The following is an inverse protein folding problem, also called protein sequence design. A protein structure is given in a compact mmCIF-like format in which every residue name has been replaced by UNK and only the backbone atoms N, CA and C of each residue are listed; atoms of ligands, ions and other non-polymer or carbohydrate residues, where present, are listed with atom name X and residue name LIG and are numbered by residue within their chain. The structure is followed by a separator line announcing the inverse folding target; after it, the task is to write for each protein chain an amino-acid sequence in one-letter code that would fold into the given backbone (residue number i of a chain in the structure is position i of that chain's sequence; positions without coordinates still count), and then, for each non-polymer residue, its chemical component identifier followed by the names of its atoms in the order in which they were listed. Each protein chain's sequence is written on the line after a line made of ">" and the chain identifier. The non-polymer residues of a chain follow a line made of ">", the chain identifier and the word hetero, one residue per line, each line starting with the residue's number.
data_IF_420860431677
#
_entry.id   IF_420860431677
#
_cell.length_a   1.000
_cell.length_b   1.000
_cell.length_c   1.000
_cell.angle_alpha   90.00
_cell.angle_beta   90.00
_cell.angle_gamma   90.00
#
_symmetry.space_group_name_H-M   'P 1'
#
loop_
_entity.id
_entity.type
_entity.pdbx_description
1 polymer ?
#
# COMPACT_ATOMS: atom_id res chain seq x y z
N UNK A 1 -45.45 -13.37 2.46
CA UNK A 1 -45.87 -12.96 1.26
C UNK A 1 -45.16 -11.16 1.50
N UNK A 2 -44.25 -10.81 0.60
CA UNK A 2 -43.58 -11.20 -0.64
C UNK A 2 -42.02 -10.98 -0.28
N UNK A 3 -40.96 -11.57 -0.71
CA UNK A 3 -39.92 -10.99 -0.75
C UNK A 3 -39.51 -10.42 -2.09
N UNK A 4 -38.99 -8.94 -1.90
CA UNK A 4 -38.75 -8.29 -3.23
C UNK A 4 -37.43 -8.33 -3.24
N UNK A 5 -36.19 -8.74 -3.57
CA UNK A 5 -34.79 -8.99 -3.88
C UNK A 5 -34.88 -7.95 -4.82
N UNK A 6 -33.97 -6.86 -3.81
CA UNK A 6 -33.39 -5.33 -4.51
C UNK A 6 -32.34 -5.94 -5.27
N UNK A 7 -32.99 -5.63 -7.21
CA UNK A 7 -31.95 -6.03 -8.44
C UNK A 7 -30.66 -5.82 -8.03
N UNK A 8 -29.80 -6.63 -8.19
CA UNK A 8 -28.14 -6.13 -8.76
C UNK A 8 -28.15 -5.47 -9.82
N UNK A 9 -27.73 -4.08 -9.97
CA UNK A 9 -27.83 -3.87 -11.34
C UNK A 9 -26.64 -2.39 -11.19
N UNK A 10 -25.62 -2.02 -11.57
CA UNK A 10 -24.62 -1.17 -11.51
C UNK A 10 -23.70 -1.03 -10.31
N UNK A 11 -22.96 -2.24 -11.10
CA UNK A 11 -21.60 -1.69 -10.41
C UNK A 11 -20.47 -2.58 -11.20
N UNK A 12 -19.23 -1.22 -11.23
CA UNK A 12 -17.96 -1.64 -12.65
C UNK A 12 -16.99 -2.74 -11.66
N UNK A 13 -17.16 -3.64 -12.74
CA UNK A 13 -16.28 -4.47 -12.14
C UNK A 13 -14.88 -4.04 -12.82
N UNK A 14 -13.81 -3.67 -11.49
CA UNK A 14 -12.72 -4.14 -11.14
C UNK A 14 -12.10 -4.94 -11.31
N UNK A 15 -12.59 -5.90 -11.64
CA UNK A 15 -11.72 -7.60 -11.35
C UNK A 15 -10.48 -7.48 -12.37
N UNK A 16 -9.33 -6.93 -12.10
CA UNK A 16 -8.94 -7.79 -12.82
C UNK A 16 -7.51 -8.78 -12.55
N UNK A 17 -7.82 -9.87 -12.94
CA UNK A 17 -7.50 -10.82 -12.74
C UNK A 17 -8.28 -11.88 -13.87
N UNK A 18 -7.85 -11.74 -15.37
CA UNK A 18 -7.97 -12.62 -16.47
C UNK A 18 -6.45 -12.66 -16.40
N UNK A 19 -6.70 -14.19 -16.88
CA UNK A 19 -5.83 -14.99 -17.46
C UNK A 19 -6.48 -16.19 -18.58
N UNK A 20 -6.05 -16.06 -19.70
CA UNK A 20 -7.16 -16.95 -20.71
C UNK A 20 -6.22 -18.55 -20.39
N UNK A 21 -6.72 -19.21 -21.15
CA UNK A 21 -7.28 -20.86 -20.82
C UNK A 21 -5.93 -21.53 -21.59
N UNK A 22 -5.09 -22.54 -20.92
CA UNK A 22 -4.77 -23.95 -21.54
C UNK A 22 -5.44 -25.18 -21.17
N UNK A 23 -5.95 -25.92 -22.28
CA UNK A 23 -6.31 -27.47 -22.00
C UNK A 23 -5.68 -28.68 -21.07
N UNK A 24 -5.71 -29.48 -20.24
CA UNK A 24 -7.25 -30.13 -20.82
C UNK A 24 -7.08 -30.93 -19.27
N UNK A 25 -8.48 -32.10 -19.22
CA UNK A 25 -8.47 -32.80 -17.78
C UNK A 25 -7.75 -33.93 -17.81
N UNK A 26 -7.91 -34.82 -16.72
CA UNK A 26 -8.65 -36.15 -16.20
C UNK A 26 -9.01 -36.06 -14.93
N UNK A 27 -9.96 -36.81 -14.49
CA UNK A 27 -10.98 -37.06 -13.61
C UNK A 27 -10.42 -38.11 -12.25
N UNK A 28 -11.18 -37.88 -11.28
CA UNK A 28 -10.35 -38.39 -9.61
C UNK A 28 -12.11 -38.12 -8.62
N UNK A 29 -13.07 -38.45 -8.56
CA UNK A 29 -13.74 -38.37 -7.09
C UNK A 29 -13.21 -38.47 -6.07
N UNK A 30 -13.70 -38.13 -4.78
CA UNK A 30 -13.91 -38.65 -3.64
C UNK A 30 -14.37 -37.47 -2.73
N UNK A 31 -15.41 -37.74 -2.03
CA UNK A 31 -15.69 -37.22 -0.76
C UNK A 31 -15.25 -37.26 0.69
N UNK A 32 -14.75 -36.08 1.28
CA UNK A 32 -15.08 -36.07 2.90
C UNK A 32 -15.34 -34.72 3.16
N UNK A 33 -16.28 -34.47 4.48
CA UNK A 33 -17.17 -33.10 4.89
C UNK A 33 -15.60 -32.89 5.91
N UNK A 34 -15.67 -31.58 5.86
CA UNK A 34 -14.98 -30.88 6.88
C UNK A 34 -15.34 -29.51 6.83
N UNK A 35 -15.63 -28.64 7.86
CA UNK A 35 -16.22 -27.45 8.35
C UNK A 35 -15.21 -26.24 7.70
N UNK A 36 -15.59 -25.09 6.81
CA UNK A 36 -15.34 -24.07 6.94
C UNK A 36 -13.65 -23.43 6.39
N UNK A 37 -13.82 -24.15 5.17
CA UNK A 37 -12.05 -23.71 4.45
C UNK A 37 -12.64 -22.72 3.64
N UNK A 38 -12.02 -21.57 3.41
CA UNK A 38 -12.69 -20.83 2.38
C UNK A 38 -12.14 -20.46 1.35
N UNK A 39 -12.97 -21.57 0.64
CA UNK A 39 -12.71 -21.24 -1.12
C UNK A 39 -12.85 -19.78 -1.73
N UNK A 40 -11.89 -19.21 -1.95
CA UNK A 40 -11.98 -18.22 -2.89
C UNK A 40 -11.98 -18.82 -4.59
N UNK A 41 -13.23 -19.00 -4.96
CA UNK A 41 -13.67 -19.20 -6.19
C UNK A 41 -12.60 -18.92 -6.93
N UNK A 42 -11.85 -19.65 -7.76
CA UNK A 42 -10.88 -19.58 -8.60
C UNK A 42 -9.39 -20.00 -8.11
N UNK A 43 -9.43 -21.12 -7.51
CA UNK A 43 -8.17 -22.13 -7.11
C UNK A 43 -7.24 -22.77 -7.58
N UNK A 44 -6.54 -22.13 -8.55
CA UNK A 44 -5.33 -22.77 -9.26
C UNK A 44 -3.77 -22.25 -8.63
N UNK A 45 -3.94 -21.02 -8.33
CA UNK A 45 -2.41 -20.54 -7.41
C UNK A 45 -2.93 -19.98 -6.18
N UNK A 46 -3.20 -20.38 -4.80
CA UNK A 46 -3.03 -20.07 -3.73
C UNK A 46 -1.55 -18.88 -3.61
N UNK A 47 -1.78 -17.96 -3.41
CA UNK A 47 -0.43 -17.28 -3.30
C UNK A 47 -0.30 -17.69 -1.75
N UNK A 48 1.12 -18.37 -2.15
CA UNK A 48 1.75 -18.74 -0.80
C UNK A 48 1.76 -18.03 0.45
N UNK A 49 1.47 -18.12 1.95
CA UNK A 49 1.98 -17.34 3.16
C UNK A 49 3.06 -16.26 3.19
N UNK A 50 4.39 -16.87 2.67
CA UNK A 50 5.52 -15.62 2.49
C UNK A 50 5.12 -14.81 1.34
N UNK A 51 4.20 -15.32 0.22
CA UNK A 51 3.73 -14.17 -0.74
C UNK A 51 3.05 -13.57 -0.94
N UNK A 52 2.40 -13.70 0.37
CA UNK A 52 0.83 -12.84 1.03
C UNK A 52 1.92 -11.64 1.80
N UNK A 53 2.88 -12.54 3.06
CA UNK A 53 3.99 -11.65 3.55
C UNK A 53 4.71 -10.49 2.81
N UNK A 54 5.21 -10.94 1.69
CA UNK A 54 5.62 -9.84 0.81
C UNK A 54 5.09 -8.83 0.41
N UNK A 55 3.61 -9.18 -0.20
CA UNK A 55 3.29 -8.24 -0.31
C UNK A 55 2.97 -7.23 0.45
N UNK A 56 2.13 -7.74 1.39
CA UNK A 56 1.94 -6.72 2.80
C UNK A 56 3.04 -6.08 3.04
N UNK A 57 3.84 -6.94 3.41
CA UNK A 57 5.44 -5.77 3.66
C UNK A 57 5.81 -4.74 2.65
N UNK A 58 5.48 -5.04 1.17
CA UNK A 58 5.50 -4.06 0.08
C UNK A 58 4.28 -3.01 0.68
N UNK A 59 3.56 -3.14 1.13
CA UNK A 59 2.27 -2.56 0.58
C UNK A 59 2.38 -1.56 1.76
N UNK A 60 3.24 -1.57 3.11
CA UNK A 60 3.33 -1.10 4.57
C UNK A 60 4.74 -0.03 4.58
N UNK A 61 6.05 -0.91 3.58
CA UNK A 61 7.11 -0.56 3.74
C UNK A 61 7.15 0.82 3.11
N UNK A 62 7.71 2.40 3.06
CA UNK A 62 7.48 2.96 2.08
C UNK A 62 8.94 3.45 2.81
N UNK A 63 8.76 5.60 2.08
CA UNK A 63 9.93 6.09 3.04
C UNK A 63 9.75 6.94 3.99
N UNK A 64 8.40 6.35 4.85
CA UNK A 64 8.54 6.63 5.99
C UNK A 64 9.42 6.20 6.80
N UNK A 65 10.43 4.44 6.29
CA UNK A 65 11.29 4.10 7.14
C UNK A 65 12.66 4.80 7.79
N UNK A 66 12.83 5.40 6.39
CA UNK A 66 14.03 6.36 6.49
C UNK A 66 14.39 7.57 6.96
N UNK A 67 12.89 8.31 7.82
CA UNK A 67 12.22 8.65 8.55
C UNK A 67 12.45 8.62 10.07
N UNK A 68 12.16 6.67 10.43
CA UNK A 68 12.37 6.45 12.04
C UNK A 68 13.39 7.05 12.58
N UNK A 69 15.06 6.54 12.10
CA UNK A 69 16.00 7.22 13.15
C UNK A 69 15.60 8.67 13.26
N UNK A 70 15.56 9.69 12.29
CA UNK A 70 15.26 10.95 13.29
C UNK A 70 13.81 11.09 14.34
N UNK A 71 13.01 10.55 14.03
CA UNK A 71 11.98 10.42 14.52
C UNK A 71 12.02 9.86 16.56
N UNK A 72 12.85 8.26 16.29
CA UNK A 72 13.61 8.32 17.42
C UNK A 72 14.92 8.86 17.98
N UNK A 73 15.84 9.55 17.19
CA UNK A 73 16.42 10.31 17.82
C UNK A 73 15.85 11.54 18.63
N UNK A 74 14.81 11.83 18.18
CA UNK A 74 13.93 13.13 18.91
C UNK A 74 12.81 13.03 19.94
N UNK A 75 12.85 11.66 19.98
CA UNK A 75 11.65 10.58 20.77
C UNK A 75 12.72 10.15 21.97
N UNK A 76 14.23 9.85 21.95
CA UNK A 76 14.93 9.26 22.77
C UNK A 76 15.29 7.88 22.68
N UNK A 77 16.37 7.20 22.38
CA UNK A 77 16.70 6.02 22.33
C UNK A 77 16.06 5.03 23.07
N UNK A 78 15.32 5.50 24.80
CA UNK A 78 14.50 4.28 25.45
C UNK A 78 13.00 4.60 25.04
N UNK A 79 12.28 5.92 24.59
CA UNK A 79 11.10 6.04 24.36
C UNK A 79 10.49 5.85 22.81
N UNK A 80 11.20 6.17 21.75
CA UNK A 80 11.22 5.76 20.73
C UNK A 80 11.01 4.77 20.27
N UNK A 81 12.04 3.68 20.52
CA UNK A 81 11.65 2.02 20.04
C UNK A 81 10.66 1.54 20.80
N UNK A 82 10.36 1.98 22.37
CA UNK A 82 8.83 1.74 22.96
C UNK A 82 7.52 1.80 22.50
N UNK A 83 7.56 3.03 21.63
CA UNK A 83 6.71 3.85 21.65
C UNK A 83 6.17 3.20 20.09
N UNK A 84 6.84 3.00 19.41
CA UNK A 84 6.80 2.49 18.00
C UNK A 84 6.33 0.72 18.15
N UNK A 85 6.92 0.16 19.20
CA UNK A 85 6.01 -1.12 19.24
C UNK A 85 4.78 -1.10 19.98
N UNK A 86 4.40 -0.14 20.87
CA UNK A 86 3.21 -0.25 21.49
C UNK A 86 2.22 0.33 20.00
N UNK A 87 2.54 1.63 19.64
CA UNK A 87 1.57 1.52 17.95
C UNK A 87 1.31 0.49 17.27
N UNK A 88 3.01 -0.38 16.95
CA UNK A 88 2.61 -0.89 16.07
C UNK A 88 1.30 -2.72 16.43
N UNK A 89 1.69 -2.87 17.87
CA UNK A 89 1.09 -3.95 18.49
C UNK A 89 -0.52 -3.47 18.22
N UNK A 90 -1.03 -2.36 18.01
CA UNK A 90 -2.44 -1.50 18.61
C UNK A 90 -2.54 -1.37 16.98
N UNK A 91 -2.00 -1.56 16.01
CA UNK A 91 -2.23 -1.03 14.63
C UNK A 91 -2.78 -2.49 14.07
N UNK A 92 -1.66 -3.48 14.12
CA UNK A 92 -2.21 -5.34 13.80
C UNK A 92 -3.66 -5.56 14.79
N UNK A 93 -3.11 -5.08 16.15
CA UNK A 93 -4.88 -5.59 16.47
C UNK A 93 -5.87 -4.71 15.65
N UNK A 94 -5.62 -3.76 15.66
CA UNK A 94 -6.86 -3.01 14.60
C UNK A 94 -6.92 -3.46 13.13
N UNK A 95 -5.89 -4.02 12.33
CA UNK A 95 -5.85 -4.84 11.17
C UNK A 95 -6.70 -6.37 11.49
N UNK A 96 -6.63 -6.79 12.63
CA UNK A 96 -7.02 -7.65 13.40
C UNK A 96 -8.52 -8.08 13.01
N UNK A 97 -8.98 -6.91 13.42
CA UNK A 97 -10.33 -6.53 13.91
C UNK A 97 -11.24 -6.65 12.72
N UNK A 98 -10.41 -5.46 11.95
CA UNK A 98 -10.98 -5.11 10.56
C UNK A 98 -11.04 -6.60 9.49
N UNK A 99 -10.23 -7.16 9.46
CA UNK A 99 -10.32 -8.14 8.69
C UNK A 99 -11.04 -9.46 8.97
N UNK A 100 -11.17 -9.68 10.46
CA UNK A 100 -12.68 -10.52 11.30
C UNK A 100 -13.53 -9.76 10.38
N UNK A 101 -13.99 -8.72 10.91
CA UNK A 101 -15.66 -8.18 10.38
C UNK A 101 -15.68 -8.26 8.91
N UNK A 102 -14.77 -8.32 7.59
CA UNK A 102 -14.70 -8.18 6.89
C UNK A 102 -14.97 -9.16 6.15
N UNK A 103 -14.47 -10.27 6.85
CA UNK A 103 -15.08 -12.15 6.66
C UNK A 103 -16.38 -12.01 6.87
N UNK A 104 -16.43 -11.33 8.63
CA UNK A 104 -17.59 -11.76 8.80
C UNK A 104 -18.98 -11.83 7.79
N UNK A 105 -18.38 -10.46 7.35
CA UNK A 105 -19.72 -9.89 6.50
C UNK A 105 -19.75 -10.14 4.75
N UNK A 106 -18.75 -10.85 4.33
CA UNK A 106 -18.41 -11.20 3.15
C UNK A 106 -19.18 -12.60 2.82
N UNK A 107 -18.97 -13.79 4.00
CA UNK A 107 -19.97 -14.85 4.36
C UNK A 107 -21.44 -14.12 4.86
N UNK A 108 -21.66 -13.46 5.44
CA UNK A 108 -23.03 -13.34 5.74
C UNK A 108 -23.66 -12.76 4.36
N UNK A 109 -23.02 -11.63 3.87
CA UNK A 109 -23.85 -11.32 2.48
C UNK A 109 -23.45 -11.78 1.41
N UNK A 110 -23.06 -13.30 1.27
CA UNK A 110 -22.60 -13.86 0.22
C UNK A 110 -21.47 -13.23 -1.08
N UNK A 111 -20.48 -12.65 -0.77
CA UNK A 111 -19.97 -11.58 -1.20
C UNK A 111 -18.61 -11.53 -1.54
N UNK A 112 -17.90 -11.70 -2.49
CA UNK A 112 -16.82 -12.46 -2.80
C UNK A 112 -15.70 -11.45 -2.21
N UNK A 113 -15.66 -10.02 -1.76
CA UNK A 113 -15.21 -8.92 -1.32
C UNK A 113 -15.62 -7.74 -0.53
N UNK A 114 -15.63 -6.93 0.63
CA UNK A 114 -16.04 -6.50 1.16
C UNK A 114 -15.49 -4.79 1.26
N UNK A 115 -15.36 -3.71 0.34
CA UNK A 115 -14.50 -2.86 0.71
C UNK A 115 -14.28 -2.19 2.11
N UNK A 116 -13.64 -0.95 2.57
CA UNK A 116 -13.24 -1.03 3.59
C UNK A 116 -14.73 0.22 4.22
N UNK A 117 -15.15 0.75 3.30
CA UNK A 117 -16.05 1.89 3.87
C UNK A 117 -17.92 0.57 3.99
N UNK A 118 -17.78 0.33 2.74
CA UNK A 118 -19.05 -1.06 3.01
C UNK A 118 -18.91 -1.89 4.46
N UNK A 119 -17.71 -2.34 4.66
CA UNK A 119 -17.19 -3.08 5.79
C UNK A 119 -17.56 -2.31 7.03
N UNK A 120 -17.41 -0.85 7.62
CA UNK A 120 -17.60 0.08 8.56
C UNK A 120 -19.76 -0.31 8.28
N UNK A 121 -19.80 0.42 7.11
CA UNK A 121 -21.42 0.60 7.03
C UNK A 121 -22.25 -0.53 7.61
N UNK A 122 -21.58 -2.23 7.08
CA UNK A 122 -22.77 -2.76 7.40
C UNK A 122 -22.13 -3.13 9.42
N UNK A 123 -21.27 -2.99 9.62
CA UNK A 123 -20.82 -2.74 11.10
C UNK A 123 -21.66 -2.17 11.74
N UNK A 124 -21.88 -0.78 11.29
CA UNK A 124 -22.67 0.11 11.95
C UNK A 124 -23.91 -0.23 11.68
N UNK A 125 -24.49 -0.86 10.89
CA UNK A 125 -25.93 -1.33 10.37
C UNK A 125 -26.39 -2.29 11.23
N UNK A 126 -25.41 -3.15 12.17
CA UNK A 126 -25.16 -4.35 12.51
C UNK A 126 -25.03 -4.13 14.28
N UNK A 127 -25.07 -2.64 14.89
CA UNK A 127 -24.97 -1.91 15.56
C UNK A 127 -26.14 -2.11 16.65
N UNK A 128 -26.32 -2.68 18.00
CA UNK A 128 -27.27 -2.48 18.67
C UNK A 128 -28.43 -0.84 18.84
N UNK A 129 -26.93 0.10 18.72
CA UNK A 129 -27.54 1.64 18.80
C UNK A 129 -28.24 2.31 17.56
N UNK A 130 -29.67 2.35 17.63
CA UNK A 130 -30.76 3.07 16.91
C UNK A 130 -29.69 4.26 16.14
N UNK A 131 -29.02 4.73 17.20
CA UNK A 131 -28.38 6.30 16.24
C UNK A 131 -27.19 5.76 15.44
N UNK A 132 -26.48 4.72 15.84
CA UNK A 132 -25.23 4.47 15.18
C UNK A 132 -26.07 4.06 13.46
N UNK A 133 -26.93 3.09 13.58
CA UNK A 133 -27.64 2.02 12.76
C UNK A 133 -28.18 3.37 11.66
N UNK A 134 -28.74 4.48 11.96
CA UNK A 134 -29.34 5.36 11.08
C UNK A 134 -28.33 6.48 10.24
N UNK A 135 -27.08 6.30 11.21
CA UNK A 135 -25.64 6.83 10.83
C UNK A 135 -25.05 6.36 10.17
N UNK A 136 -25.06 4.93 9.44
CA UNK A 136 -24.46 3.67 8.94
C UNK A 136 -23.72 4.44 7.28
N UNK A 137 -24.54 5.12 6.77
CA UNK A 137 -23.76 5.48 5.91
C UNK A 137 -23.30 6.38 5.71
N UNK A 138 -23.55 7.47 6.81
CA UNK A 138 -21.88 8.89 6.86
C UNK A 138 -20.69 8.01 7.30
N UNK A 139 -20.62 6.57 7.95
CA UNK A 139 -19.92 5.87 8.64
C UNK A 139 -19.15 5.36 7.17
N UNK A 140 -19.65 5.14 6.21
CA UNK A 140 -18.73 4.57 4.68
C UNK A 140 -18.25 5.83 4.49
N UNK A 141 -19.23 6.81 4.23
CA UNK A 141 -18.25 8.17 3.57
C UNK A 141 -17.28 8.92 4.78
N UNK A 142 -17.42 8.61 5.76
CA UNK A 142 -15.97 8.99 6.67
C UNK A 142 -14.79 8.47 6.57
N UNK A 143 -15.10 6.78 6.35
CA UNK A 143 -13.68 6.24 6.12
C UNK A 143 -13.38 6.26 4.62
N UNK A 144 -13.75 6.00 3.68
CA UNK A 144 -13.60 6.74 2.41
C UNK A 144 -12.65 8.03 2.32
N UNK A 145 -13.83 8.58 2.96
CA UNK A 145 -12.58 10.09 2.86
C UNK A 145 -11.68 10.07 3.75
N UNK A 146 -11.17 9.56 4.90
CA UNK A 146 -9.87 9.35 5.67
C UNK A 146 -9.20 8.22 5.22
N UNK A 147 -9.79 7.53 3.92
CA UNK A 147 -8.28 6.96 3.23
C UNK A 147 -8.19 7.46 1.92
N UNK A 148 -8.89 8.38 1.55
CA UNK A 148 -8.38 9.18 0.61
C UNK A 148 -7.29 10.07 0.89
N UNK A 149 -7.55 10.49 2.07
CA UNK A 149 -6.87 11.76 2.47
C UNK A 149 -5.32 11.27 3.26
N UNK A 150 -5.20 10.02 3.81
CA UNK A 150 -4.11 9.12 3.77
C UNK A 150 -3.53 8.69 2.61
N UNK A 151 -4.26 8.51 1.23
CA UNK A 151 -3.38 8.50 0.44
C UNK A 151 -2.68 8.79 -0.36
N UNK A 152 -3.40 10.54 -0.25
CA UNK A 152 -3.35 11.56 -0.82
C UNK A 152 -1.75 12.33 -0.06
N UNK A 153 -1.89 11.77 1.25
CA UNK A 153 -0.65 12.28 2.34
C UNK A 153 -0.02 11.12 2.13
N UNK A 154 0.35 10.14 1.58
CA UNK A 154 1.38 8.96 1.31
C UNK A 154 1.95 9.35 -0.23
N UNK A 155 1.14 9.98 -1.51
CA UNK A 155 1.61 10.06 -2.61
C UNK A 155 2.58 11.83 -2.44
N UNK A 156 2.09 12.47 -1.25
CA UNK A 156 3.08 13.66 -1.26
C UNK A 156 4.41 13.47 -0.57
N UNK A 157 4.30 12.64 0.36
CA UNK A 157 5.62 12.09 1.04
C UNK A 157 6.57 11.53 -0.02
N UNK A 158 6.03 10.70 -0.87
CA UNK A 158 6.88 9.94 -2.07
C UNK A 158 7.19 10.99 -2.54
N UNK A 159 6.69 12.45 -3.52
CA UNK A 159 7.10 12.92 -4.28
C UNK A 159 8.09 13.64 -3.65
N UNK A 160 7.87 14.53 -2.60
CA UNK A 160 8.62 15.17 -1.70
C UNK A 160 10.65 14.56 -1.25
N UNK A 161 9.70 13.15 -1.03
CA UNK A 161 11.42 12.16 -0.52
C UNK A 161 11.65 12.03 -2.05
N UNK A 162 11.39 11.98 -3.36
CA UNK A 162 12.04 11.24 -4.38
C UNK A 162 12.94 13.06 -5.17
N UNK A 163 12.25 13.98 -4.50
CA UNK A 163 12.37 15.23 -5.52
C UNK A 163 13.79 15.35 -4.40
N UNK A 164 13.95 15.19 -3.21
CA UNK A 164 15.20 15.55 -2.07
C UNK A 164 16.01 14.74 -2.50
N UNK A 165 15.40 13.09 -3.04
CA UNK A 165 16.94 12.18 -3.13
C UNK A 165 17.07 12.20 -4.63
N UNK A 166 17.01 12.77 -5.64
CA UNK A 166 17.20 12.77 -7.06
C UNK A 166 17.87 14.17 -6.90
N UNK A 167 17.96 15.15 -5.73
CA UNK A 167 18.75 16.45 -6.19
C UNK A 167 20.28 16.15 -5.59
N UNK A 168 20.03 15.35 -4.45
CA UNK A 168 21.35 14.93 -4.13
C UNK A 168 22.11 14.11 -5.39
N UNK A 169 21.39 13.18 -6.01
CA UNK A 169 22.17 12.18 -6.71
C UNK A 169 22.82 13.12 -7.58
N UNK A 170 22.33 14.41 -8.57
CA UNK A 170 22.53 15.16 -9.55
C UNK A 170 23.80 15.74 -9.21
N UNK A 171 23.94 16.67 -7.86
CA UNK A 171 24.40 17.57 -7.06
C UNK A 171 26.04 16.50 -6.80
N UNK A 172 25.68 15.32 -6.87
CA UNK A 172 26.74 14.49 -6.36
C UNK A 172 27.03 14.40 -7.68
N UNK A 173 26.93 13.51 -8.87
CA UNK A 173 27.07 13.55 -10.12
C UNK A 173 27.95 15.21 -11.14
N UNK A 174 27.75 16.35 -10.50
CA UNK A 174 28.06 17.29 -11.12
C UNK A 174 29.26 17.50 -10.16
N UNK A 175 29.20 17.23 -9.21
CA UNK A 175 30.92 17.81 -8.07
C UNK A 175 31.94 17.03 -8.42
N UNK A 176 31.26 15.33 -8.80
CA UNK A 176 32.52 14.66 -9.76
C UNK A 176 33.07 15.07 -11.37
N UNK A 177 32.25 15.93 -11.95
CA UNK A 177 32.21 16.09 -13.16
C UNK A 177 33.23 17.80 -13.04
N UNK A 178 33.90 17.97 -12.31
CA UNK A 178 34.80 18.97 -12.23
C UNK A 178 36.22 18.57 -13.09
N UNK A 179 36.26 18.46 -14.64
CA UNK A 179 37.55 18.79 -15.10
C UNK A 179 38.24 20.56 -14.99
N UNK A 180 39.17 19.93 -14.33
CA UNK A 180 39.64 21.44 -14.11
C UNK A 180 40.10 22.29 -15.33
N UNK A 181 39.23 22.74 -15.95
CA UNK A 181 39.45 23.75 -17.41
C UNK A 181 38.36 24.72 -17.49
N UNK A 182 38.16 25.30 -16.98
CA UNK A 182 37.66 26.64 -17.58
C UNK A 182 37.07 27.30 -16.04
N UNK A 183 37.86 28.54 -16.00
CA UNK A 183 36.93 29.65 -15.52
C UNK A 183 36.06 30.04 -16.37
N UNK A 184 35.22 29.73 -16.66
CA UNK A 184 34.05 30.21 -17.21
C UNK A 184 32.55 29.75 -16.19
N UNK A 185 32.54 31.10 -15.38
CA UNK A 185 31.25 30.88 -14.55
C UNK A 185 30.28 29.97 -15.00
N UNK A 186 29.82 29.05 -15.03
CA UNK A 186 28.83 27.91 -14.61
C UNK A 186 27.96 29.18 -13.76
N UNK A 187 26.69 30.05 -14.75
CA UNK A 187 25.87 30.77 -13.65
C UNK A 187 25.21 29.75 -13.00
N UNK A 188 25.92 29.68 -12.07
CA UNK A 188 24.72 29.18 -10.51
C UNK A 188 23.58 29.86 -10.62
N UNK A 189 23.03 29.09 -11.32
CA UNK A 189 21.17 30.26 -11.48
C UNK A 189 20.98 29.65 -9.99
N UNK A 190 20.72 30.69 -9.20
CA UNK A 190 20.56 30.84 -7.66
C UNK A 190 19.23 29.63 -7.71
N UNK A 191 19.38 28.68 -6.68
CA UNK A 191 18.70 28.08 -5.96
C UNK A 191 17.64 27.48 -6.93
N UNK A 192 17.86 26.18 -7.15
CA UNK A 192 16.63 25.64 -7.59
C UNK A 192 16.34 25.14 -6.80
N UNK A 193 15.41 25.91 -5.85
CA UNK A 193 14.55 25.47 -5.09
C UNK A 193 13.96 23.78 -5.19
N UNK A 194 13.91 23.25 -4.21
CA UNK A 194 13.31 21.61 -4.12
C UNK A 194 12.21 21.29 -4.85
N UNK A 195 11.25 22.76 -4.70
CA UNK A 195 10.01 22.65 -5.42
C UNK A 195 10.03 22.94 -7.35
N UNK A 196 11.21 23.22 -7.70
CA UNK A 196 11.41 23.28 -9.21
C UNK A 196 11.51 21.71 -9.69
N UNK A 197 12.37 20.88 -8.98
CA UNK A 197 12.19 19.50 -9.18
C UNK A 197 11.16 18.59 -8.55
N UNK A 198 10.51 19.19 -8.09
CA UNK A 198 8.77 18.58 -7.49
C UNK A 198 7.86 18.92 -8.42
N UNK A 199 8.17 20.14 -9.15
CA UNK A 199 7.25 20.09 -10.07
C UNK A 199 7.51 19.85 -11.35
N UNK A 200 8.33 19.11 -12.11
CA UNK A 200 8.96 18.74 -12.96
C UNK A 200 8.64 17.39 -12.98
N UNK A 201 8.79 16.18 -11.62
CA UNK A 201 8.66 15.00 -11.40
C UNK A 201 6.58 14.61 -10.94
N UNK A 202 6.00 15.96 -10.52
CA UNK A 202 4.87 15.92 -11.06
C UNK A 202 4.20 15.38 -12.31
N UNK A 203 4.25 16.07 -13.88
CA UNK A 203 4.01 15.40 -15.12
C UNK A 203 4.05 14.22 -15.01
N UNK A 204 4.98 13.42 -14.58
CA UNK A 204 5.88 12.26 -15.09
C UNK A 204 5.09 11.47 -14.28
N UNK A 205 4.97 11.46 -13.01
CA UNK A 205 3.79 10.63 -12.08
C UNK A 205 3.02 10.64 -12.62
N UNK A 206 2.22 11.58 -12.83
CA UNK A 206 0.72 11.63 -13.96
C UNK A 206 0.37 10.84 -14.21
N UNK A 207 1.50 11.05 -15.51
CA UNK A 207 1.36 10.09 -16.55
C UNK A 207 2.03 8.82 -16.32
N UNK A 208 2.44 8.03 -14.88
CA UNK A 208 2.90 6.86 -14.76
C UNK A 208 1.77 6.37 -13.98
N UNK A 209 0.59 7.01 -13.42
CA UNK A 209 -0.66 6.85 -13.10
C UNK A 209 -1.81 6.86 -14.01
N UNK A 210 -1.56 7.34 -15.26
CA UNK A 210 -2.41 7.36 -16.18
C UNK A 210 -2.08 5.56 -16.84
N UNK A 211 -1.04 5.05 -16.59
CA UNK A 211 -0.52 3.60 -16.92
C UNK A 211 -1.76 2.50 -16.49
N UNK A 212 -2.85 2.13 -17.13
CA UNK A 212 -3.60 1.29 -16.31
C UNK A 212 -3.28 0.04 -16.35
N UNK A 213 -1.73 -0.33 -16.93
CA UNK A 213 -1.25 -1.65 -17.32
C UNK A 213 -0.89 -2.27 -16.13
N UNK A 214 -1.82 -2.64 -15.24
CA UNK A 214 -1.72 -3.54 -13.79
C UNK A 214 -0.30 -4.60 -13.93
N UNK A 215 -0.14 -4.77 -15.40
CA UNK A 215 1.20 -6.43 -15.55
C UNK A 215 2.12 -5.76 -15.45
N UNK A 216 2.56 -4.13 -15.97
CA UNK A 216 3.70 -3.61 -16.34
C UNK A 216 4.06 -2.87 -14.87
N UNK A 217 3.41 -2.98 -13.90
CA UNK A 217 3.51 -2.13 -12.56
C UNK A 217 3.87 -2.93 -11.49
N UNK A 218 3.11 -4.31 -11.82
CA UNK A 218 3.57 -5.83 -11.02
C UNK A 218 4.98 -5.92 -11.31
N UNK A 219 5.67 -6.24 -12.51
CA UNK A 219 7.22 -6.16 -12.52
C UNK A 219 8.37 -5.04 -11.73
N UNK A 220 7.46 -3.96 -12.56
CA UNK A 220 8.35 -2.73 -11.44
C UNK A 220 8.37 -2.85 -10.29
N UNK A 221 6.93 -3.61 -9.84
CA UNK A 221 7.05 -4.07 -8.12
C UNK A 221 7.95 -4.75 -7.30
N UNK A 222 8.03 -5.77 -8.60
CA UNK A 222 9.37 -6.36 -7.91
C UNK A 222 10.60 -6.08 -8.03
N UNK A 223 11.38 -5.14 -9.19
CA UNK A 223 12.06 -4.69 -8.83
C UNK A 223 12.14 -4.13 -8.04
N UNK A 224 11.55 -2.45 -7.55
CA UNK A 224 11.14 -2.21 -6.49
C UNK A 224 11.64 -2.79 -4.71
N UNK A 225 10.81 -3.73 -5.03
CA UNK A 225 11.30 -4.72 -3.57
C UNK A 225 12.34 -5.26 -3.27
N UNK A 226 13.38 -5.60 -4.75
CA UNK A 226 14.69 -6.62 -4.90
C UNK A 226 15.31 -5.21 -4.51
N UNK A 227 15.28 -3.74 -4.57
CA UNK A 227 16.03 -2.73 -4.70
C UNK A 227 15.87 -2.23 -3.14
N UNK A 228 14.79 -2.18 -3.05
CA UNK A 228 14.38 -1.95 -1.66
C UNK A 228 15.34 -3.03 -0.01
N UNK A 229 15.33 -4.31 -0.41
CA UNK A 229 15.61 -4.79 0.34
C UNK A 229 17.50 -4.55 0.40
N UNK A 230 17.73 -4.60 -1.10
CA UNK A 230 19.26 -4.51 -1.16
C UNK A 230 19.90 -3.40 -0.23
N UNK A 231 18.83 -1.70 0.18
CA UNK A 231 19.33 -1.09 0.14
C UNK A 231 18.98 -1.13 1.87
N UNK A 232 18.28 -1.99 1.92
CA UNK A 232 18.69 -2.12 3.78
C UNK A 232 19.68 -3.19 4.14
N UNK A 233 19.91 -4.19 3.52
CA UNK A 233 21.20 -4.71 3.68
C UNK A 233 22.45 -3.50 3.85
N UNK A 234 22.60 -3.03 2.79
CA UNK A 234 23.47 -1.91 2.71
C UNK A 234 23.36 -1.31 4.23
N UNK A 235 22.38 -0.40 4.06
CA UNK A 235 22.10 0.15 5.66
C UNK A 235 22.32 -0.73 6.72
N UNK A 236 22.40 -1.84 6.86
CA UNK A 236 22.22 -2.42 8.19
C UNK A 236 23.66 -2.62 8.29
N UNK A 237 24.69 -3.24 7.02
CA UNK A 237 25.97 -3.21 6.94
C UNK A 237 26.86 -1.92 7.42
N UNK A 238 26.43 -1.23 6.46
CA UNK A 238 26.33 0.24 6.74
C UNK A 238 26.87 0.50 8.60
N UNK A 239 26.01 0.39 9.27
CA UNK A 239 26.00 0.50 10.89
C UNK A 239 26.50 -0.22 11.18
N UNK A 240 26.55 -1.77 11.19
CA UNK A 240 27.55 -2.51 11.42
C UNK A 240 28.88 -2.24 11.73
N UNK A 241 29.25 -1.60 10.64
CA UNK A 241 30.99 -1.31 10.39
C UNK A 241 30.96 -0.38 11.13
N UNK A 242 29.96 0.87 11.53
CA UNK A 242 30.12 2.08 12.16
C UNK A 242 30.68 1.85 13.44
N UNK A 243 29.70 0.77 14.00
CA UNK A 243 29.74 0.50 15.11
C UNK A 243 30.87 -0.08 16.24
#
# INVERSE_FOLDING_TARGET
>A
MSTQRLRNEDYNDYSSTDVSPEESPSEGLNNFSSPGSYQRFGESNSTTWFQTLVHLLKGNIGTGLLGLPLAVKNAGILMGPLSLLVIGIVAVHCMGILVKCAHHFCRRLNKPFVDYGDTVMYGLESSPSSWLRNHAHWGRHLVDFFLIVTQLGFCCVYFVFLADNFKQVIEAANGTTNNCHNNETVILTPTMDSRLYMLTFLPFLVLLVFVRNLRALSIFSLLANITMLVSLVMLYQFIVQVL
#
